data_IF_740830177067
#
_entry.id   IF_740830177067
#
_cell.length_a   1.000
_cell.length_b   1.000
_cell.length_c   1.000
_cell.angle_alpha   90.00
_cell.angle_beta   90.00
_cell.angle_gamma   90.00
#
_symmetry.space_group_name_H-M   'P 1'
#
loop_
_entity.id
_entity.type
_entity.pdbx_description
1 polymer ?
#
# COMPACT_ATOMS: atom_id res chain seq x y z
N UNK A 1 7.97 -2.35 13.91
CA UNK A 1 7.94 -0.93 13.90
C UNK A 1 6.90 -0.64 13.00
N UNK A 2 7.00 -0.92 12.07
CA UNK A 2 6.15 -0.28 10.88
C UNK A 2 4.48 -1.13 11.32
N UNK A 3 4.31 -1.70 11.66
CA UNK A 3 2.62 -2.79 11.28
C UNK A 3 1.85 -2.50 12.51
N UNK A 4 2.06 -1.55 13.62
CA UNK A 4 0.85 -1.07 14.17
C UNK A 4 0.77 0.36 13.41
N UNK A 5 1.01 1.11 12.80
CA UNK A 5 0.74 2.08 11.71
C UNK A 5 0.12 1.95 10.72
N UNK A 6 0.56 0.86 10.28
CA UNK A 6 -0.14 0.27 8.78
C UNK A 6 -1.79 -0.52 9.69
N UNK A 7 -1.83 -1.02 10.50
CA UNK A 7 -3.00 -1.15 10.97
C UNK A 7 -3.74 -0.15 11.32
N UNK A 8 -3.25 1.22 11.91
CA UNK A 8 -3.81 2.17 12.35
C UNK A 8 -4.73 2.65 10.81
N UNK A 9 -3.83 2.68 10.14
CA UNK A 9 -4.24 3.39 8.83
C UNK A 9 -5.32 2.54 8.02
N UNK A 10 -5.06 1.26 7.74
CA UNK A 10 -6.00 0.39 7.40
C UNK A 10 -7.28 0.19 8.05
N UNK A 11 -7.28 0.70 9.52
CA UNK A 11 -8.82 0.34 10.42
C UNK A 11 -9.53 1.93 10.52
N UNK A 12 -9.06 2.71 11.03
CA UNK A 12 -9.29 4.30 11.25
C UNK A 12 -9.45 5.34 9.80
N UNK A 13 -8.95 4.82 8.57
CA UNK A 13 -8.97 5.76 7.48
C UNK A 13 -9.81 5.26 6.06
N UNK A 14 -9.83 6.32 5.34
CA UNK A 14 -10.51 5.81 4.06
C UNK A 14 -9.01 5.34 2.96
N UNK A 15 -8.15 4.85 3.71
CA UNK A 15 -7.05 4.94 2.89
C UNK A 15 -6.96 3.18 3.46
N UNK A 16 -6.16 2.76 1.96
CA UNK A 16 -5.89 0.95 2.12
C UNK A 16 -4.33 0.59 2.36
N UNK A 17 -3.24 0.47 2.84
CA UNK A 17 -1.85 0.08 3.02
C UNK A 17 -1.25 -1.17 3.35
N UNK A 18 -0.44 -1.51 2.30
CA UNK A 18 0.11 -2.17 2.50
C UNK A 18 1.68 -2.40 1.74
N UNK A 19 2.87 -2.90 2.58
CA UNK A 19 4.24 -2.67 2.65
C UNK A 19 4.68 -3.87 2.50
N UNK A 20 6.07 -3.85 1.76
CA UNK A 20 6.83 -5.02 1.49
C UNK A 20 8.31 -4.80 1.39
N UNK A 21 9.11 -5.63 2.11
CA UNK A 21 10.65 -4.92 2.52
C UNK A 21 11.42 -5.32 0.98
N UNK A 22 12.55 -4.36 0.68
CA UNK A 22 13.65 -4.73 -0.55
C UNK A 22 14.63 -4.66 0.22
N UNK A 23 15.45 -5.92 0.13
CA UNK A 23 16.26 -6.32 0.40
C UNK A 23 17.65 -6.39 -0.34
N UNK A 24 19.07 -6.14 -0.42
CA UNK A 24 19.99 -6.41 -0.91
C UNK A 24 21.12 -7.62 0.03
N UNK A 25 21.03 -8.86 -0.40
CA UNK A 25 21.20 -10.00 0.52
C UNK A 25 20.66 -10.24 1.29
N UNK A 26 21.44 -10.38 2.75
CA UNK A 26 21.21 -10.46 3.74
C UNK A 26 20.50 -9.18 4.68
N UNK A 27 20.80 -8.11 3.54
CA UNK A 27 20.76 -6.61 4.34
C UNK A 27 18.81 -6.19 4.00
N UNK A 28 18.60 -5.57 4.38
CA UNK A 28 16.73 -5.11 4.51
C UNK A 28 17.18 -3.66 4.01
N UNK A 29 17.12 -2.93 3.07
CA UNK A 29 17.85 -1.32 2.37
C UNK A 29 16.59 -0.67 2.23
N UNK A 30 15.09 -1.20 1.53
CA UNK A 30 14.41 -0.52 1.99
C UNK A 30 12.87 -0.96 2.15
N UNK A 31 11.70 -0.13 2.73
CA UNK A 31 9.99 -0.40 2.52
C UNK A 31 9.42 -0.10 1.54
N UNK A 32 8.93 -0.57 0.55
CA UNK A 32 7.92 -0.33 -0.48
C UNK A 32 6.48 -0.15 0.09
N UNK A 33 5.95 0.73 -0.28
CA UNK A 33 4.49 1.03 0.46
C UNK A 33 3.73 1.11 -0.84
N UNK A 34 2.28 0.51 -0.99
CA UNK A 34 1.42 0.53 -1.90
C UNK A 34 0.53 1.05 -1.31
N UNK A 35 -0.45 1.79 -1.64
CA UNK A 35 -1.88 2.20 -0.79
C UNK A 35 -3.01 2.94 -2.16
N UNK A 36 -4.06 3.47 -1.89
CA UNK A 36 -4.99 3.57 -2.27
C UNK A 36 -6.32 4.31 -1.48
N UNK A 37 -7.70 4.77 -2.22
CA UNK A 37 -8.63 5.06 -1.29
C UNK A 37 -9.46 3.65 -1.06
N UNK A 38 -10.04 3.20 -0.24
CA UNK A 38 -11.29 2.58 0.48
C UNK A 38 -12.24 2.49 -0.55
N UNK A 39 -13.04 1.42 -1.34
CA UNK A 39 -14.12 1.80 -2.24
C UNK A 39 -14.11 2.80 -3.49
N UNK A 40 -13.04 3.06 -3.63
CA UNK A 40 -12.72 4.20 -4.94
C UNK A 40 -13.40 2.89 -6.07
N UNK A 41 -14.26 3.55 -6.99
CA UNK A 41 -14.75 3.15 -8.51
C UNK A 41 -13.95 2.65 -9.29
N UNK A 42 -13.71 1.46 -9.53
CA UNK A 42 -12.25 1.17 -10.26
C UNK A 42 -12.66 2.25 -11.75
N UNK A 43 -11.94 3.25 -11.81
CA UNK A 43 -12.07 4.10 -13.21
C UNK A 43 -11.99 3.06 -14.45
N UNK A 44 -12.94 2.48 -14.85
CA UNK A 44 -12.82 2.13 -16.10
C UNK A 44 -11.87 2.58 -17.09
N UNK A 45 -10.89 1.83 -17.23
CA UNK A 45 -9.84 2.42 -18.01
C UNK A 45 -10.74 2.80 -19.06
N UNK A 46 -11.13 3.87 -19.87
CA UNK A 46 -11.42 3.85 -20.95
C UNK A 46 -10.46 2.79 -21.91
N UNK A 47 -11.05 2.12 -22.66
CA UNK A 47 -10.53 1.22 -23.60
C UNK A 47 -10.49 2.13 -25.05
N UNK A 48 -9.49 3.06 -25.34
CA UNK A 48 -9.76 3.30 -26.34
C UNK A 48 -9.67 2.30 -27.72
N UNK A 49 -10.83 2.25 -28.23
CA UNK A 49 -11.06 1.49 -29.34
C UNK A 49 -10.64 1.75 -30.74
#
# INVERSE_FOLDING_TARGET
MIEPAIAEINEHSNLWVKYGQRKSGRTVTHFQFQFGVKDQPKQRKKLIV
#
